data_IF_816416458154
#
_entry.id   IF_816416458154
#
_cell.length_a   1.000
_cell.length_b   1.000
_cell.length_c   1.000
_cell.angle_alpha   90.00
_cell.angle_beta   90.00
_cell.angle_gamma   90.00
#
_symmetry.space_group_name_H-M   'P 1'
#
loop_
_entity.id
_entity.type
_entity.pdbx_description
1 polymer ?
#
# COMPACT_ATOMS: atom_id res chain seq x y z
N UNK A 1 2.67 26.79 6.56
CA UNK A 1 3.41 26.05 5.52
C UNK A 1 3.52 24.88 6.50
N UNK A 2 3.36 23.74 6.12
CA UNK A 2 3.25 22.00 6.86
C UNK A 2 4.78 21.71 6.48
N UNK A 3 5.64 20.62 6.96
CA UNK A 3 6.84 19.87 6.82
C UNK A 3 6.22 18.84 6.53
N UNK A 4 5.81 18.20 5.78
CA UNK A 4 5.65 16.44 6.03
C UNK A 4 6.77 15.30 5.37
N UNK A 5 7.10 13.92 5.98
CA UNK A 5 7.64 12.77 5.87
C UNK A 5 6.90 12.17 5.18
N UNK A 6 7.14 11.94 4.13
CA UNK A 6 6.23 10.53 3.27
C UNK A 6 7.17 9.69 3.44
N UNK A 7 6.42 8.25 3.80
CA UNK A 7 7.55 7.15 3.93
C UNK A 7 6.57 5.61 3.21
N UNK A 8 7.38 5.53 2.22
CA UNK A 8 6.99 3.93 1.57
C UNK A 8 8.00 3.35 1.62
N UNK A 9 7.81 2.25 2.39
CA UNK A 9 8.38 0.48 2.32
C UNK A 9 8.09 -0.69 0.45
N UNK A 10 8.94 -0.46 0.17
CA UNK A 10 8.66 -1.95 -0.99
C UNK A 10 9.65 -3.34 -0.29
N UNK A 11 9.63 -4.07 -1.01
CA UNK A 11 10.00 -4.99 -1.39
C UNK A 11 12.14 -5.02 -0.43
N UNK A 12 12.75 -4.31 -1.60
CA UNK A 12 13.74 -4.29 -1.65
C UNK A 12 14.20 -2.99 -1.59
N UNK A 13 13.44 -1.81 -1.23
CA UNK A 13 13.69 -0.11 -0.67
C UNK A 13 12.55 0.35 0.07
N UNK A 14 13.15 1.48 0.34
CA UNK A 14 12.30 2.01 0.74
C UNK A 14 12.23 3.63 0.07
N UNK A 15 11.29 4.25 -0.10
CA UNK A 15 10.97 5.37 -0.81
C UNK A 15 10.99 6.60 0.41
N UNK A 16 11.41 7.92 0.43
CA UNK A 16 11.02 8.58 0.97
C UNK A 16 11.14 10.24 0.40
N UNK A 17 10.31 10.79 0.81
CA UNK A 17 10.08 12.55 0.33
C UNK A 17 9.73 13.47 1.59
N UNK A 18 10.27 14.35 1.54
CA UNK A 18 9.98 15.63 2.58
C UNK A 18 9.59 16.65 1.77
N UNK A 19 8.38 17.22 2.06
CA UNK A 19 7.76 18.60 0.92
C UNK A 19 7.42 19.25 2.44
N UNK A 20 7.28 20.71 1.63
CA UNK A 20 6.84 21.66 2.41
C UNK A 20 5.90 22.19 1.65
N UNK A 21 4.52 21.90 2.45
CA UNK A 21 3.10 22.12 1.76
C UNK A 21 3.09 21.05 0.38
N UNK A 22 2.95 21.92 -0.67
CA UNK A 22 3.09 20.86 -2.24
C UNK A 22 4.42 20.98 -2.84
N UNK A 23 5.09 21.53 -2.12
CA UNK A 23 6.59 22.04 -2.26
C UNK A 23 7.55 20.38 -2.22
N UNK A 24 8.07 19.98 -3.06
CA UNK A 24 8.68 18.77 -3.48
C UNK A 24 10.16 19.47 -2.24
N UNK A 25 10.50 18.77 -0.95
CA UNK A 25 12.29 19.52 -0.60
C UNK A 25 12.80 18.18 -1.14
N UNK A 26 13.26 17.38 -0.95
CA UNK A 26 13.87 16.03 -1.38
C UNK A 26 12.93 14.47 -1.63
N UNK A 27 13.27 13.85 -2.55
CA UNK A 27 13.09 12.36 -2.49
C UNK A 27 14.15 11.45 -2.49
N UNK A 28 14.10 10.54 -1.84
CA UNK A 28 15.04 9.60 -2.03
C UNK A 28 14.62 7.79 -1.45
N UNK A 29 15.35 7.43 -2.74
CA UNK A 29 15.37 5.81 -2.59
C UNK A 29 16.20 4.97 -1.75
N UNK A 30 15.98 4.23 -0.77
CA UNK A 30 17.07 3.76 0.23
C UNK A 30 16.86 1.82 0.06
N UNK A 31 17.99 1.50 -0.98
CA UNK A 31 18.13 0.18 -1.77
C UNK A 31 18.57 -0.60 -0.08
N UNK A 32 17.77 -2.09 0.07
CA UNK A 32 18.13 -2.89 1.12
C UNK A 32 18.53 -4.17 0.20
N UNK A 33 19.65 -4.93 0.55
CA UNK A 33 20.48 -5.90 0.23
C UNK A 33 19.74 -7.07 0.57
N UNK A 34 19.76 -8.51 -0.03
CA UNK A 34 19.17 -9.63 0.16
C UNK A 34 19.98 -9.97 1.51
N UNK A 35 21.36 -9.49 1.68
CA UNK A 35 21.83 -10.28 3.12
C UNK A 35 21.20 -9.13 4.10
N UNK A 36 20.93 -8.44 3.76
CA UNK A 36 20.21 -7.80 5.33
C UNK A 36 18.62 -7.85 5.40
N UNK A 37 18.36 -8.20 4.40
CA UNK A 37 16.67 -8.28 4.49
C UNK A 37 16.81 -10.10 4.72
N UNK A 38 17.23 -10.94 4.65
CA UNK A 38 17.56 -12.58 5.13
C UNK A 38 17.94 -12.69 6.51
N UNK A 39 18.27 -11.50 7.75
CA UNK A 39 18.60 -11.52 8.78
C UNK A 39 17.08 -11.76 9.62
N UNK A 40 16.03 -11.28 8.90
CA UNK A 40 14.57 -10.74 9.64
C UNK A 40 13.96 -11.69 9.16
N UNK A 41 13.04 -12.82 10.59
CA UNK A 41 12.48 -13.91 9.96
C UNK A 41 10.82 -13.65 9.42
N UNK A 42 10.19 -12.53 9.81
CA UNK A 42 9.26 -11.64 9.21
C UNK A 42 9.45 -10.37 8.70
N UNK A 43 8.14 -10.10 7.45
CA UNK A 43 8.84 -8.91 7.10
C UNK A 43 8.34 -7.62 8.33
N UNK A 44 7.73 -7.78 9.56
CA UNK A 44 7.39 -6.62 10.18
C UNK A 44 8.51 -6.50 11.20
N UNK A 45 9.38 -7.85 11.09
CA UNK A 45 10.33 -7.19 12.13
C UNK A 45 11.82 -6.35 11.14
N UNK A 46 11.47 -6.17 10.71
CA UNK A 46 12.28 -4.86 9.49
C UNK A 46 11.73 -3.05 9.95
N UNK A 47 11.15 -3.05 10.65
CA UNK A 47 10.77 -1.74 10.96
C UNK A 47 11.57 -0.82 11.19
N UNK A 48 12.62 -1.45 12.74
CA UNK A 48 13.58 -0.44 13.20
C UNK A 48 14.53 -0.37 11.72
N UNK A 49 15.12 -1.02 11.67
CA UNK A 49 15.95 -0.90 10.61
C UNK A 49 15.89 0.22 9.25
N UNK A 50 14.57 -0.16 8.92
CA UNK A 50 14.31 0.59 7.92
C UNK A 50 13.49 2.08 8.89
N UNK A 51 13.05 1.84 9.78
CA UNK A 51 13.11 3.44 10.63
C UNK A 51 13.91 4.02 10.34
N UNK A 52 15.54 3.93 11.04
CA UNK A 52 16.52 4.00 11.30
C UNK A 52 17.52 4.78 9.66
N UNK A 53 17.19 4.49 8.82
CA UNK A 53 17.58 4.46 7.46
C UNK A 53 17.18 5.63 6.69
N UNK A 54 15.71 5.78 7.54
CA UNK A 54 14.76 6.90 6.74
C UNK A 54 15.57 8.34 8.04
N UNK A 55 15.23 7.94 8.71
CA UNK A 55 16.13 9.15 9.82
C UNK A 55 17.63 9.30 9.09
N UNK A 56 18.51 8.72 8.94
CA UNK A 56 19.49 8.91 8.44
C UNK A 56 19.80 9.55 7.59
N UNK A 57 18.95 9.19 6.17
CA UNK A 57 18.80 10.16 5.07
C UNK A 57 18.34 11.17 5.03
N UNK A 58 17.23 11.47 5.88
CA UNK A 58 16.91 12.57 6.09
C UNK A 58 18.26 13.43 6.65
N UNK A 59 18.80 13.18 7.71
CA UNK A 59 20.00 13.93 8.66
C UNK A 59 21.02 13.90 7.41
N UNK A 60 21.25 13.00 6.31
CA UNK A 60 22.14 12.98 5.07
C UNK A 60 21.65 14.47 3.95
N UNK A 61 20.53 14.28 4.06
CA UNK A 61 20.15 15.46 3.41
C UNK A 61 19.81 17.39 4.23
N UNK A 62 21.12 16.89 5.00
CA UNK A 62 21.11 18.34 5.85
C UNK A 62 19.48 19.25 6.72
N UNK A 63 18.80 18.10 6.80
CA UNK A 63 17.42 18.68 7.25
C UNK A 63 17.03 18.07 9.22
N UNK A 64 17.08 18.87 9.92
CA UNK A 64 16.69 18.02 10.96
C UNK A 64 15.54 17.15 11.15
N UNK A 65 15.25 15.99 11.85
CA UNK A 65 14.47 15.51 11.81
C UNK A 65 12.93 16.18 13.09
N UNK A 66 12.25 16.58 12.28
CA UNK A 66 11.27 17.88 12.77
C UNK A 66 9.76 18.03 11.71
N UNK A 67 9.21 17.40 11.74
CA UNK A 67 8.00 17.32 11.08
C UNK A 67 6.98 17.88 11.44
N UNK A 68 5.85 18.38 10.93
CA UNK A 68 4.70 18.89 11.22
C UNK A 68 3.50 17.36 11.13
N UNK A 69 3.71 16.93 10.74
CA UNK A 69 3.34 14.87 10.25
C UNK A 69 3.97 14.19 9.73
N UNK A 70 3.91 12.88 9.74
CA UNK A 70 4.55 12.01 9.30
C UNK A 70 3.50 10.82 8.06
N UNK A 71 3.22 10.60 7.40
CA UNK A 71 2.44 9.75 6.39
C UNK A 71 3.19 8.76 6.15
N UNK A 72 2.86 7.48 6.17
CA UNK A 72 3.49 5.92 5.68
C UNK A 72 2.39 5.41 4.60
N UNK A 73 2.80 5.13 3.68
CA UNK A 73 1.92 3.81 2.91
C UNK A 73 1.21 2.94 3.86
N UNK A 74 0.27 2.92 4.05
CA UNK A 74 -0.99 1.98 5.19
C UNK A 74 -1.09 0.46 3.94
N UNK A 75 -1.07 -0.58 4.83
CA UNK A 75 -0.63 -2.12 4.65
C UNK A 75 -2.03 -2.83 4.51
N UNK A 76 -2.26 -4.03 4.66
CA UNK A 76 -3.29 -4.94 4.65
C UNK A 76 -3.69 -5.32 5.74
N UNK A 77 -4.18 -4.08 6.62
CA UNK A 77 -4.76 -4.69 7.74
C UNK A 77 -6.30 -5.13 7.56
N UNK A 78 -7.39 -4.64 8.24
CA UNK A 78 -8.19 -4.14 7.41
C UNK A 78 -9.38 -3.48 6.57
N UNK A 79 -10.12 -4.05 6.01
CA UNK A 79 -11.01 -3.16 5.05
C UNK A 79 -11.61 -1.89 5.64
N UNK A 80 -10.83 -0.50 4.56
CA UNK A 80 -11.91 0.57 5.14
C UNK A 80 -11.68 1.52 4.26
N UNK A 81 -13.27 2.53 4.11
CA UNK A 81 -13.10 3.23 2.96
C UNK A 81 -11.79 4.25 2.94
N UNK A 82 -12.22 5.11 1.25
CA UNK A 82 -11.05 5.69 1.09
C UNK A 82 -10.86 7.12 1.75
N UNK A 83 -9.64 7.34 2.55
CA UNK A 83 -9.52 8.75 2.88
C UNK A 83 -7.98 8.36 4.18
N UNK A 84 -7.75 9.01 4.57
CA UNK A 84 -6.84 9.62 5.46
C UNK A 84 -7.08 9.54 6.59
N UNK A 85 -6.07 8.45 7.51
CA UNK A 85 -6.84 8.13 9.24
C UNK A 85 -5.35 9.16 9.74
N UNK A 86 -5.80 8.92 11.05
CA UNK A 86 -4.87 9.06 12.01
C UNK A 86 -4.21 8.06 12.14
N UNK A 87 -3.00 7.61 12.58
CA UNK A 87 -2.53 6.07 12.97
C UNK A 87 -2.75 6.02 14.61
N UNK A 88 -3.44 5.53 15.19
CA UNK A 88 -3.32 5.01 16.48
C UNK A 88 -2.65 3.49 16.96
N UNK A 89 -2.34 3.18 18.08
CA UNK A 89 -1.49 2.08 18.46
C UNK A 89 -2.52 0.57 17.91
N UNK A 90 -4.04 0.94 18.06
CA UNK A 90 -4.43 -0.49 17.39
C UNK A 90 -4.16 -0.87 15.89
N UNK A 91 -4.14 0.13 14.96
CA UNK A 91 -3.81 0.64 13.48
C UNK A 91 -2.42 -0.51 13.58
N UNK A 92 -1.26 0.19 14.49
CA UNK A 92 -0.01 -0.58 14.60
C UNK A 92 0.08 -1.74 14.83
N UNK A 93 -0.79 -2.40 15.76
CA UNK A 93 -0.84 -3.64 16.54
C UNK A 93 -1.35 -4.55 15.17
N UNK A 94 -2.34 -4.09 14.56
CA UNK A 94 -3.30 -4.75 13.24
C UNK A 94 -2.16 -5.05 12.08
N UNK A 95 -1.73 -4.06 11.99
CA UNK A 95 -0.34 -4.25 11.13
C UNK A 95 0.85 -5.26 11.39
N UNK A 96 1.36 -5.37 13.18
CA UNK A 96 2.45 -6.52 13.26
C UNK A 96 1.69 -7.77 12.75
N UNK A 97 0.12 -7.90 13.32
CA UNK A 97 -0.22 -9.15 13.10
C UNK A 97 -1.13 -9.48 12.30
N UNK A 98 -0.64 -8.74 11.03
CA UNK A 98 -1.39 -9.13 10.02
C UNK A 98 -1.09 -10.52 9.19
N UNK A 99 -1.73 -11.26 8.82
CA UNK A 99 -1.24 -13.02 8.43
C UNK A 99 -0.88 -12.49 7.11
N UNK A 100 -1.57 -11.52 6.24
CA UNK A 100 -0.96 -11.22 4.54
C UNK A 100 0.23 -10.17 4.97
N UNK A 101 1.75 -10.38 5.24
CA UNK A 101 2.46 -9.49 5.16
C UNK A 101 3.15 -9.24 4.15
N UNK A 102 3.28 -7.63 3.58
CA UNK A 102 3.51 -6.97 2.53
C UNK A 102 4.78 -6.00 3.30
N UNK A 103 5.98 -5.83 2.41
CA UNK A 103 6.83 -4.38 2.93
C UNK A 103 5.86 -3.17 3.13
N UNK A 104 4.68 -2.73 2.28
CA UNK A 104 4.18 -1.70 2.62
C UNK A 104 3.44 -1.88 4.25
N UNK A 105 3.37 -2.70 5.09
CA UNK A 105 2.57 -2.50 6.10
C UNK A 105 3.38 -2.13 7.13
N UNK A 106 4.99 -1.83 6.76
CA UNK A 106 5.81 -1.29 7.61
C UNK A 106 5.49 0.29 7.63
N UNK A 107 5.03 0.81 6.65
CA UNK A 107 5.22 2.23 6.55
C UNK A 107 4.17 2.97 7.68
N UNK A 108 3.01 2.54 8.21
CA UNK A 108 2.13 2.88 9.08
C UNK A 108 2.99 2.45 10.12
N UNK A 109 3.46 1.33 10.50
CA UNK A 109 4.52 1.00 11.86
C UNK A 109 5.45 2.26 11.36
N UNK A 110 6.26 2.59 10.73
CA UNK A 110 7.81 3.59 10.42
C UNK A 110 7.28 4.58 10.79
N UNK A 111 6.23 5.17 10.25
CA UNK A 111 5.41 6.74 10.45
C UNK A 111 5.05 6.93 11.81
N UNK A 112 4.49 6.02 12.42
CA UNK A 112 3.75 6.02 13.94
C UNK A 112 4.99 6.40 15.01
N UNK A 113 6.04 5.58 14.82
CA UNK A 113 7.03 5.37 15.51
C UNK A 113 7.97 6.59 15.61
N UNK A 114 8.39 7.08 14.28
CA UNK A 114 8.94 8.80 14.30
C UNK A 114 8.00 9.96 14.40
N UNK A 115 6.95 9.61 14.64
CA UNK A 115 6.44 10.58 14.79
C UNK A 115 5.82 10.34 16.33
N UNK A 116 5.76 9.33 17.45
CA UNK A 116 6.02 9.70 18.78
C UNK A 116 6.83 10.42 19.11
N UNK A 117 8.47 9.79 18.52
CA UNK A 117 9.66 10.21 18.93
C UNK A 117 9.96 12.01 18.76
N UNK A 118 9.03 11.76 17.93
CA UNK A 118 9.43 14.01 17.66
C UNK A 118 8.00 14.26 17.93
N UNK A 119 6.69 13.84 18.91
CA UNK A 119 5.96 14.73 19.05
C UNK A 119 4.72 15.42 17.91
N UNK A 120 4.61 14.32 16.73
CA UNK A 120 3.74 14.99 15.92
C UNK A 120 2.64 13.90 15.43
N UNK A 121 1.55 14.24 14.69
CA UNK A 121 0.97 13.14 14.45
C UNK A 121 1.15 12.50 12.68
N UNK A 122 1.16 11.03 13.13
CA UNK A 122 0.77 10.08 12.06
C UNK A 122 -0.39 9.37 11.02
N UNK A 123 -0.32 9.45 9.58
CA UNK A 123 -1.26 9.14 8.76
C UNK A 123 -0.98 7.86 7.93
N UNK A 124 -1.87 7.36 7.20
CA UNK A 124 -1.73 6.56 6.01
C UNK A 124 -3.17 7.28 5.35
N UNK A 125 -2.97 7.15 3.93
CA UNK A 125 -3.95 7.59 3.06
C UNK A 125 -4.19 6.07 2.25
N UNK A 126 -5.53 5.94 1.67
CA UNK A 126 -6.31 5.12 1.26
C UNK A 126 -5.03 4.38 0.81
N UNK A 127 -4.89 3.13 1.92
CA UNK A 127 -4.10 2.06 2.00
C UNK A 127 -4.94 0.84 1.03
N UNK A 128 -4.16 -0.25 0.91
CA UNK A 128 -4.28 -1.06 -0.37
C UNK A 128 -5.61 -2.45 0.29
N UNK A 129 -6.36 -1.76 1.14
CA UNK A 129 -7.34 -2.39 1.94
C UNK A 129 -8.60 -1.89 1.59
N UNK A 130 -8.35 -0.56 0.82
CA UNK A 130 -9.44 0.32 0.44
C UNK A 130 -10.83 -0.61 -0.15
N UNK A 131 -11.77 -0.56 0.53
CA UNK A 131 -13.04 -1.54 0.04
C UNK A 131 -13.95 -0.35 -0.19
N UNK A 132 -14.24 -0.15 -1.25
CA UNK A 132 -15.72 0.62 -2.04
C UNK A 132 -16.28 -0.31 -3.12
N UNK A 133 -16.14 -1.31 -3.30
CA UNK A 133 -16.78 -2.84 -4.24
C UNK A 133 -18.05 -2.38 -3.70
N UNK A 134 -18.72 -2.54 -4.73
CA UNK A 134 -20.40 -2.31 -5.07
C UNK A 134 -20.84 -4.11 -4.67
N UNK A 135 -21.95 -4.20 -3.64
CA UNK A 135 -22.05 -5.95 -3.49
C UNK A 135 -21.79 -6.67 -4.60
N UNK A 136 -22.74 -6.53 -5.31
CA UNK A 136 -22.22 -7.75 -6.86
C UNK A 136 -21.22 -7.30 -7.33
N UNK A 137 -20.38 -6.81 -7.44
CA UNK A 137 -18.42 -6.64 -7.25
C UNK A 137 -18.05 -7.99 -6.16
N UNK A 138 -18.77 -8.43 -5.03
CA UNK A 138 -18.15 -9.04 -3.98
C UNK A 138 -18.21 -10.66 -4.36
N UNK A 139 -19.68 -10.86 -5.32
CA UNK A 139 -20.27 -12.26 -5.73
C UNK A 139 -19.25 -12.92 -6.43
N UNK A 140 -18.71 -14.08 -6.14
CA UNK A 140 -17.66 -15.17 -6.94
C UNK A 140 -18.71 -16.34 -7.17
N UNK A 141 -18.27 -17.28 -7.76
CA UNK A 141 -19.13 -18.31 -8.19
C UNK A 141 -19.63 -19.35 -7.08
N UNK A 142 -18.95 -18.65 -5.80
CA UNK A 142 -19.12 -19.58 -4.67
C UNK A 142 -19.22 -19.03 -3.53
N UNK A 143 -20.17 -19.46 -2.76
CA UNK A 143 -20.69 -18.03 -1.18
C UNK A 143 -19.77 -18.23 0.02
N UNK A 144 -18.55 -19.26 -0.25
CA UNK A 144 -17.93 -19.87 0.53
C UNK A 144 -16.03 -19.14 0.34
N UNK A 145 -16.17 -17.95 -0.94
CA UNK A 145 -15.22 -18.04 -1.68
C UNK A 145 -15.59 -16.36 -2.19
N UNK A 146 -16.46 -15.15 -1.51
CA UNK A 146 -16.57 -13.81 -1.49
C UNK A 146 -15.26 -13.22 -2.49
N UNK A 147 -15.74 -12.46 -3.16
CA UNK A 147 -14.49 -11.47 -3.76
C UNK A 147 -13.86 -10.36 -2.83
N UNK A 148 -12.44 -9.96 -2.61
CA UNK A 148 -12.57 -8.80 -1.80
C UNK A 148 -11.21 -8.42 -2.96
N UNK A 149 -11.28 -7.14 -2.10
CA UNK A 149 -9.88 -6.42 -3.27
C UNK A 149 -8.79 -6.12 -2.56
N UNK A 150 -7.38 -6.74 -2.66
CA UNK A 150 -6.12 -5.44 -2.21
C UNK A 150 -5.70 -5.11 -3.77
N UNK A 151 -5.79 -4.12 -3.57
CA UNK A 151 -5.11 -3.28 -4.67
C UNK A 151 -4.67 -1.34 -4.29
N UNK A 152 -3.95 -1.11 -5.54
CA UNK A 152 -3.21 0.18 -5.27
C UNK A 152 -3.55 1.38 -5.61
N UNK A 153 -5.20 1.23 -4.36
CA UNK A 153 -5.83 2.53 -4.30
C UNK A 153 -4.92 3.61 -4.30
N UNK A 154 -4.01 4.39 -3.33
CA UNK A 154 -3.36 5.21 -3.50
C UNK A 154 -3.09 5.68 -4.50
N UNK A 155 -2.33 4.83 -5.35
CA UNK A 155 -1.77 5.31 -6.66
C UNK A 155 -3.22 5.48 -8.00
N UNK A 156 -4.07 4.86 -8.03
CA UNK A 156 -5.06 4.85 -8.92
C UNK A 156 -5.70 5.93 -8.29
N UNK A 157 -6.03 6.08 -7.32
CA UNK A 157 -7.59 7.27 -6.91
C UNK A 157 -6.07 8.96 -6.84
N UNK A 158 -5.12 8.99 -7.00
CA UNK A 158 -4.18 9.96 -7.17
C UNK A 158 -3.78 10.36 -8.09
N UNK A 159 -3.69 9.65 -9.13
CA UNK A 159 -3.78 9.48 -10.41
C UNK A 159 -5.41 9.76 -11.40
N UNK A 160 -6.36 9.30 -11.11
CA UNK A 160 -7.38 9.98 -11.25
C UNK A 160 -7.76 11.73 -11.00
N UNK A 161 -7.56 11.85 -9.84
CA UNK A 161 -7.47 13.26 -8.84
C UNK A 161 -6.65 14.13 -9.98
N UNK A 162 -5.95 13.38 -10.56
CA UNK A 162 -4.48 14.47 -11.22
C UNK A 162 -5.08 14.41 -12.78
N UNK A 163 -5.32 13.24 -13.04
CA UNK A 163 -6.27 13.64 -14.05
C UNK A 163 -7.55 14.56 -14.54
N UNK A 164 -8.09 14.17 -13.52
CA UNK A 164 -9.07 15.32 -13.58
C UNK A 164 -8.84 16.93 -13.22
N UNK A 165 -7.95 17.29 -12.79
CA UNK A 165 -6.92 18.18 -12.57
C UNK A 165 -6.79 19.08 -13.67
N UNK A 166 -5.87 18.52 -14.27
CA UNK A 166 -5.43 18.55 -15.72
C UNK A 166 -6.59 18.90 -17.05
N UNK A 167 -7.90 17.94 -16.81
CA UNK A 167 -8.56 18.23 -17.69
C UNK A 167 -9.81 19.51 -16.99
N UNK A 168 -9.41 20.52 -15.78
CA UNK A 168 -10.40 21.24 -15.52
C UNK A 168 -11.97 20.63 -15.16
N UNK A 169 -11.48 19.15 -14.39
CA UNK A 169 -12.89 18.38 -14.25
C UNK A 169 -12.60 18.17 -12.66
N UNK A 170 -13.56 17.80 -11.90
CA UNK A 170 -13.27 16.64 -10.47
C UNK A 170 -13.48 15.33 -10.33
N UNK A 171 -12.69 14.61 -9.90
CA UNK A 171 -12.69 13.12 -9.95
C UNK A 171 -14.18 12.47 -9.79
N UNK A 172 -14.81 12.92 -9.02
CA UNK A 172 -15.67 12.68 -8.48
C UNK A 172 -17.18 12.74 -9.90
N UNK A 173 -16.79 13.80 -10.70
CA UNK A 173 -17.64 14.23 -12.39
C UNK A 173 -17.76 12.85 -13.24
N UNK A 174 -16.42 12.21 -13.24
CA UNK A 174 -15.86 10.99 -13.91
C UNK A 174 -16.26 9.19 -14.13
N UNK A 175 -16.32 8.70 -14.93
CA UNK A 175 -16.51 7.18 -14.55
C UNK A 175 -15.09 6.71 -15.40
N UNK A 176 -13.91 6.20 -15.08
CA UNK A 176 -13.42 5.76 -15.47
C UNK A 176 -12.54 4.35 -15.05
N UNK A 177 -11.39 3.72 -15.80
CA UNK A 177 -11.12 2.72 -16.13
C UNK A 177 -9.33 3.25 -15.50
N UNK A 178 -8.76 2.51 -14.32
CA UNK A 178 -7.17 2.80 -13.87
C UNK A 178 -6.91 1.72 -14.02
N UNK A 179 -5.78 1.64 -14.74
CA UNK A 179 -4.90 0.55 -14.56
C UNK A 179 -3.52 0.71 -13.45
N UNK A 180 -3.45 0.30 -12.37
CA UNK A 180 -2.04 0.12 -12.22
C UNK A 180 -1.27 -1.15 -13.03
N UNK A 181 -0.14 -0.78 -13.33
CA UNK A 181 0.76 -2.20 -13.76
C UNK A 181 2.08 -1.72 -12.73
N UNK A 182 3.05 -2.50 -12.53
CA UNK A 182 3.73 -2.87 -12.10
C UNK A 182 3.69 -4.69 -11.66
N UNK A 183 4.84 -4.88 -10.32
CA UNK A 183 5.15 -5.74 -10.19
C UNK A 183 4.02 -6.53 -9.94
N UNK A 184 2.76 -5.99 -9.07
CA UNK A 184 1.81 -6.29 -8.83
C UNK A 184 0.77 -5.25 -9.95
N UNK A 185 -0.55 -5.92 -10.90
CA UNK A 185 -1.21 -5.20 -11.03
C UNK A 185 -2.67 -5.10 -10.56
N UNK A 186 -3.14 -3.92 -10.64
CA UNK A 186 -4.30 -4.02 -10.60
C UNK A 186 -5.35 -2.88 -11.02
N UNK A 187 -6.22 -3.18 -12.28
CA UNK A 187 -7.53 -2.61 -12.47
C UNK A 187 -8.39 -2.46 -11.86
N UNK A 188 -9.34 -1.11 -11.87
CA UNK A 188 -10.61 -0.84 -11.09
C UNK A 188 -11.10 0.12 -11.84
N UNK A 189 -12.27 -0.26 -12.34
CA UNK A 189 -13.43 0.57 -12.37
C UNK A 189 -14.16 1.43 -11.13
N UNK A 190 -13.93 3.29 -11.98
CA UNK A 190 -13.94 4.39 -10.89
C UNK A 190 -15.23 4.57 -11.14
N UNK A 191 -16.18 4.51 -10.29
CA UNK A 191 -17.63 5.65 -10.65
C UNK A 191 -17.49 6.75 -9.90
N UNK A 192 -17.64 7.58 -10.22
CA UNK A 192 -18.26 8.90 -9.48
C UNK A 192 -17.20 9.06 -8.08
N UNK A 193 -15.68 8.54 -7.94
CA UNK A 193 -14.73 8.80 -7.34
C UNK A 193 -14.64 7.66 -6.21
N UNK A 194 -15.61 6.74 -6.67
CA UNK A 194 -15.68 5.13 -5.81
C UNK A 194 -14.86 4.25 -6.47
N UNK A 195 -13.90 3.54 -6.12
CA UNK A 195 -13.80 2.38 -7.02
C UNK A 195 -14.69 1.07 -6.61
N UNK A 196 -15.69 1.04 -7.39
CA UNK A 196 -16.83 -0.14 -7.68
C UNK A 196 -16.95 -1.35 -7.74
N UNK A 197 -15.23 -1.54 -8.42
CA UNK A 197 -14.44 -3.12 -8.83
C UNK A 197 -13.32 -2.44 -8.72
N UNK A 198 -12.34 -3.76 -8.72
CA UNK A 198 -10.93 -4.04 -8.47
C UNK A 198 -10.93 -5.39 -8.10
N UNK A 199 -9.78 -5.80 -9.06
CA UNK A 199 -9.04 -6.89 -8.78
C UNK A 199 -8.58 -7.26 -7.72
N UNK A 200 -8.35 -8.61 -6.85
CA UNK A 200 -7.03 -8.32 -6.31
C UNK A 200 -5.96 -8.24 -6.18
N UNK A 201 -4.99 -7.65 -6.68
CA UNK A 201 -3.49 -7.66 -7.04
C UNK A 201 -2.62 -8.25 -6.51
N UNK A 202 -2.76 -8.63 -5.27
CA UNK A 202 -1.92 -9.99 -4.26
C UNK A 202 -2.10 -11.13 -4.75
N UNK A 203 -3.01 -11.98 -4.12
CA UNK A 203 -3.25 -13.76 -4.59
C UNK A 203 -4.48 -13.72 -4.80
N UNK A 204 -5.31 -12.68 -5.53
CA UNK A 204 -6.74 -12.83 -5.93
C UNK A 204 -6.82 -13.03 -8.05
N UNK A 205 -7.84 -12.99 -8.12
CA UNK A 205 -8.10 -12.86 -9.99
C UNK A 205 -7.67 -11.20 -10.31
N UNK A 206 -7.82 -11.61 -11.85
CA UNK A 206 -6.88 -10.21 -12.83
C UNK A 206 -5.77 -10.83 -13.28
N UNK A 207 -5.41 -10.24 -13.88
CA UNK A 207 -4.05 -10.60 -15.23
C UNK A 207 -2.58 -10.87 -14.34
N UNK A 208 -2.07 -11.51 -14.70
CA UNK A 208 -0.74 -12.11 -14.07
C UNK A 208 -0.04 -11.01 -14.82
N UNK A 209 1.23 -10.94 -13.33
CA UNK A 209 2.04 -9.55 -13.01
C UNK A 209 3.74 -10.66 -13.47
N UNK A 210 4.46 -9.63 -13.97
CA UNK A 210 5.72 -10.12 -13.57
C UNK A 210 6.45 -11.38 -11.68
N UNK A 211 5.44 -10.99 -10.79
CA UNK A 211 5.57 -11.23 -9.68
C UNK A 211 4.45 -12.32 -8.93
N UNK A 212 3.32 -12.22 -9.81
CA UNK A 212 2.22 -12.67 -9.34
C UNK A 212 1.21 -13.28 -10.48
N UNK A 213 0.85 -14.58 -10.10
CA UNK A 213 0.09 -15.56 -11.40
C UNK A 213 -1.16 -15.10 -11.71
N UNK A 214 -2.22 -13.87 -10.61
CA UNK A 214 -2.93 -13.35 -11.19
C UNK A 214 -4.64 -14.82 -11.43
N UNK A 215 -5.40 -15.10 -12.39
CA UNK A 215 -6.43 -16.11 -12.58
C UNK A 215 -5.88 -17.11 -13.38
N UNK A 216 -5.79 -18.24 -12.77
CA UNK A 216 -5.59 -19.48 -12.83
C UNK A 216 -6.83 -20.62 -13.54
N UNK A 217 -6.70 -21.50 -14.15
CA UNK A 217 -7.54 -22.66 -14.25
C UNK A 217 -8.16 -23.39 -13.10
N UNK A 218 -9.16 -22.88 -12.28
CA UNK A 218 -9.62 -23.42 -11.02
C UNK A 218 -9.47 -24.83 -10.72
N UNK A 219 -9.60 -25.88 -11.97
CA UNK A 219 -9.81 -27.38 -12.13
C UNK A 219 -8.61 -27.77 -11.91
N UNK A 220 -7.42 -26.99 -12.78
CA UNK A 220 -6.00 -27.56 -12.94
C UNK A 220 -5.49 -27.21 -11.75
N UNK A 221 -5.82 -26.09 -11.00
CA UNK A 221 -5.24 -25.61 -9.79
C UNK A 221 -5.42 -27.00 -8.82
N UNK A 222 -6.50 -27.15 -8.48
CA UNK A 222 -7.00 -28.61 -7.71
C UNK A 222 -6.68 -29.23 -8.14
N UNK A 223 -6.37 -29.87 -9.34
CA UNK A 223 -6.03 -31.25 -9.23
C UNK A 223 -4.08 -31.11 -9.57
N UNK A 224 -3.92 -29.57 -9.44
CA UNK A 224 -2.07 -29.82 -9.04
C UNK A 224 -1.96 -29.59 -7.81
N UNK A 225 -2.53 -29.38 -6.79
CA UNK A 225 -2.67 -29.15 -5.05
C UNK A 225 -2.77 -30.75 -4.69
N UNK A 226 -3.85 -31.23 -4.69
CA UNK A 226 -3.95 -32.74 -4.67
C UNK A 226 -2.96 -33.91 -5.29
N UNK A 227 -1.86 -33.53 -6.63
CA UNK A 227 -1.25 -34.58 -7.07
C UNK A 227 -0.29 -35.21 -6.34
N UNK A 228 -0.05 -34.72 -5.07
CA UNK A 228 1.42 -35.23 -4.53
C UNK A 228 2.41 -35.02 -4.73
N UNK A 229 2.53 -34.12 -5.81
CA UNK A 229 3.67 -33.61 -6.54
C UNK A 229 4.51 -32.34 -5.90
N UNK A 230 3.84 -31.74 -5.21
CA UNK A 230 3.86 -30.55 -4.21
C UNK A 230 3.63 -30.86 -2.89
N UNK A 231 4.31 -29.90 -1.62
CA UNK A 231 3.80 -29.71 -0.50
C UNK A 231 3.38 -28.15 -0.20
N UNK A 232 2.76 -27.86 0.62
CA UNK A 232 2.71 -26.05 1.08
C UNK A 232 3.72 -26.02 1.10
#
# INVERSE_FOLDING_TARGET
MYRILAVNPGSTSTKISVSDDENLIFEATINHSREELKKYKRISDQYEMRKDLVIAEVKKHGLPVQFDAIIGRGGLAKPVKSGVFRVNDQMVEDQRKALHQHACDQGCIIAHEIAEEIGCPSFVADPGVVDELAPEAKISGSPLLPRYCIWHALNQKAIARRYAKDHGTRYEDLNLIVCHLGGGISIAAHDHGEAIDANNALDGEGPFSPERAGSLPAADLIRLCFSGRYTQ
#
